data_IF_571902311592
#
_entry.id   IF_571902311592
#
_cell.length_a   1.000
_cell.length_b   1.000
_cell.length_c   1.000
_cell.angle_alpha   90.00
_cell.angle_beta   90.00
_cell.angle_gamma   90.00
#
_symmetry.space_group_name_H-M   'P 1'
#
loop_
_entity.id
_entity.type
_entity.pdbx_description
1 polymer ?
#
# COMPACT_ATOMS: atom_id res chain seq x y z
N UNK A 1 -3.61 34.27 2.27
CA UNK A 1 -3.54 32.85 1.93
C UNK A 1 -3.61 32.16 0.82
N UNK A 2 -3.02 31.71 0.23
CA UNK A 2 -3.09 31.05 -0.91
C UNK A 2 -3.77 30.49 -1.32
N UNK A 3 -4.87 30.65 -2.23
CA UNK A 3 -6.19 29.60 -2.34
C UNK A 3 -5.88 28.99 -2.77
N UNK A 4 -5.02 28.75 -4.47
CA UNK A 4 -4.24 27.78 -4.83
C UNK A 4 -3.49 26.46 -4.03
N UNK A 5 -2.77 26.79 -3.43
CA UNK A 5 -2.28 25.94 -2.39
C UNK A 5 -3.09 24.92 -1.27
N UNK A 6 -4.43 25.94 -0.96
CA UNK A 6 -5.55 25.58 0.05
C UNK A 6 -6.15 24.44 -1.00
N UNK A 7 -6.78 24.93 -1.89
CA UNK A 7 -7.23 24.14 -2.92
C UNK A 7 -6.55 22.69 -3.30
N UNK A 8 -5.30 22.86 -4.08
CA UNK A 8 -4.59 21.49 -3.82
C UNK A 8 -4.33 20.59 -2.42
N UNK A 9 -3.80 21.27 -1.39
CA UNK A 9 -3.89 20.38 -0.13
C UNK A 9 -5.08 20.11 0.30
N UNK A 10 -6.47 20.32 -0.25
CA UNK A 10 -7.19 19.71 0.09
C UNK A 10 -7.95 18.38 -0.86
N UNK A 11 -7.63 18.61 -2.30
CA UNK A 11 -7.80 17.54 -3.46
C UNK A 11 -6.54 16.48 -2.96
N UNK A 12 -5.70 16.63 -2.29
CA UNK A 12 -4.44 15.60 -1.73
C UNK A 12 -4.86 14.70 -0.29
N UNK A 13 -5.84 15.70 0.28
CA UNK A 13 -6.48 14.82 1.38
C UNK A 13 -7.53 13.91 0.98
N UNK A 14 -8.75 14.46 0.04
CA UNK A 14 -9.66 13.84 0.23
C UNK A 14 -9.15 12.26 -0.81
N UNK A 15 -8.00 12.79 -2.05
CA UNK A 15 -7.45 11.87 -2.72
C UNK A 15 -6.65 10.80 -1.90
N UNK A 16 -5.96 10.96 -0.74
CA UNK A 16 -5.54 10.06 -0.02
C UNK A 16 -6.16 9.36 0.69
N UNK A 17 -7.28 10.13 1.47
CA UNK A 17 -8.38 9.39 2.03
C UNK A 17 -9.21 8.10 1.80
N UNK A 18 -9.26 8.72 0.27
CA UNK A 18 -10.65 7.51 -0.09
C UNK A 18 -9.41 6.53 -0.83
N UNK A 19 -8.52 6.72 -1.50
CA UNK A 19 -7.79 5.94 -1.69
C UNK A 19 -7.17 4.41 -0.85
N UNK A 20 -6.97 5.23 0.25
CA UNK A 20 -6.47 4.78 1.95
C UNK A 20 -7.29 3.86 2.07
N UNK A 21 -8.85 4.41 2.03
CA UNK A 21 -10.04 3.53 2.60
C UNK A 21 -9.94 2.56 1.52
N UNK A 22 -9.88 2.89 0.29
CA UNK A 22 -10.73 1.22 -0.74
C UNK A 22 -9.41 0.26 -0.43
N UNK A 23 -8.52 0.94 -0.25
CA UNK A 23 -6.97 -0.14 0.08
C UNK A 23 -6.62 -0.72 1.17
N UNK A 24 -7.27 -0.54 2.50
CA UNK A 24 -7.42 -0.78 3.77
C UNK A 24 -8.38 -2.32 3.61
N UNK A 25 -9.78 -1.54 3.37
CA UNK A 25 -11.04 -2.62 2.95
C UNK A 25 -10.65 -3.66 2.22
N UNK A 26 -9.71 -3.76 0.88
CA UNK A 26 -9.39 -4.55 -0.16
C UNK A 26 -8.70 -5.40 0.75
N UNK A 27 -7.49 -5.19 1.43
CA UNK A 27 -6.78 -5.87 2.03
C UNK A 27 -7.22 -6.46 3.48
N UNK A 28 -8.67 -5.80 4.56
CA UNK A 28 -8.77 -6.80 5.14
C UNK A 28 -9.58 -7.83 4.53
N UNK A 29 -10.58 -7.41 3.56
CA UNK A 29 -11.38 -8.49 2.86
C UNK A 29 -10.99 -9.80 2.05
N UNK A 30 -9.21 -9.69 1.56
CA UNK A 30 -8.50 -10.47 1.20
C UNK A 30 -8.23 -11.37 2.22
N UNK A 31 -7.58 -10.47 3.60
CA UNK A 31 -6.90 -11.14 4.66
C UNK A 31 -8.73 -11.99 5.44
N UNK A 32 -9.48 -11.58 5.70
CA UNK A 32 -10.96 -12.44 6.16
C UNK A 32 -10.93 -13.65 5.18
N UNK A 33 -11.15 -13.28 3.85
CA UNK A 33 -11.22 -14.26 2.69
C UNK A 33 -10.02 -15.85 3.25
N UNK A 34 -9.07 -15.34 3.08
CA UNK A 34 -7.98 -16.38 3.37
C UNK A 34 -7.89 -16.69 4.97
N UNK A 35 -8.04 -16.32 6.01
CA UNK A 35 -8.29 -16.12 7.25
C UNK A 35 -9.46 -17.44 7.66
N UNK A 36 -10.63 -17.34 6.89
CA UNK A 36 -11.80 -17.81 7.18
C UNK A 36 -11.96 -19.03 6.39
N UNK A 37 -11.73 -19.13 4.71
CA UNK A 37 -11.45 -19.72 3.71
C UNK A 37 -10.88 -20.84 3.65
N UNK A 38 -9.26 -20.55 4.04
CA UNK A 38 -8.37 -21.45 3.65
C UNK A 38 -7.91 -21.88 4.98
N UNK A 39 -7.80 -21.43 6.66
CA UNK A 39 -7.35 -22.06 7.38
C UNK A 39 -8.31 -22.02 8.34
N UNK A 40 -9.42 -21.67 8.17
CA UNK A 40 -10.58 -21.52 9.25
C UNK A 40 -10.25 -21.66 10.64
N UNK A 41 -9.60 -20.22 10.36
CA UNK A 41 -9.48 -19.04 11.63
C UNK A 41 -10.74 -18.11 11.98
N UNK A 42 -11.21 -18.72 13.55
CA UNK A 42 -12.27 -17.98 14.28
C UNK A 42 -12.10 -16.09 14.19
N UNK A 43 -13.08 -15.90 13.22
CA UNK A 43 -13.33 -14.33 13.37
C UNK A 43 -12.79 -12.99 15.18
N UNK A 44 -12.92 -13.84 15.86
CA UNK A 44 -12.21 -13.83 17.19
C UNK A 44 -11.01 -13.93 17.89
N UNK A 45 -10.45 -14.75 16.84
CA UNK A 45 -9.04 -14.44 16.67
C UNK A 45 -8.27 -13.29 17.14
N UNK A 46 -7.64 -13.46 18.19
CA UNK A 46 -6.63 -12.10 18.44
C UNK A 46 -5.08 -12.42 17.72
N UNK A 47 -4.74 -13.10 17.79
CA UNK A 47 -3.59 -13.44 17.44
C UNK A 47 -3.80 -13.26 15.75
N UNK A 48 -4.65 -13.37 15.35
CA UNK A 48 -4.79 -13.43 13.44
C UNK A 48 -5.39 -11.80 13.75
N UNK A 49 -5.97 -11.49 14.93
CA UNK A 49 -6.28 -9.63 14.52
C UNK A 49 -5.18 -8.89 14.82
N UNK A 50 -4.02 -9.33 15.67
CA UNK A 50 -2.42 -8.49 15.39
C UNK A 50 -2.15 -8.76 13.93
N UNK A 51 -2.01 -10.13 13.49
CA UNK A 51 -1.37 -10.13 12.68
C UNK A 51 -2.12 -9.33 10.96
N UNK A 52 -3.43 -9.63 11.52
CA UNK A 52 -4.10 -8.54 10.24
C UNK A 52 -3.57 -6.94 10.26
N UNK A 53 -3.62 -6.68 11.85
CA UNK A 53 -3.44 -5.03 11.94
C UNK A 53 -2.35 -4.83 11.55
N UNK A 54 -1.31 -5.50 11.75
CA UNK A 54 0.38 -5.47 11.03
C UNK A 54 0.47 -4.98 9.50
N UNK A 55 -0.28 -6.01 8.94
CA UNK A 55 -0.35 -6.01 7.35
C UNK A 55 -1.14 -5.07 7.21
N UNK A 56 -2.17 -4.42 7.38
CA UNK A 56 -3.03 -3.26 6.91
C UNK A 56 -2.08 -1.85 7.66
N UNK A 57 -1.69 -1.96 8.49
CA UNK A 57 -0.64 -1.11 8.43
C UNK A 57 0.99 -1.14 7.50
N UNK A 58 1.03 -1.97 7.16
CA UNK A 58 2.42 -1.86 6.25
C UNK A 58 1.99 -1.89 4.74
N UNK A 59 0.53 -2.58 4.49
CA UNK A 59 0.01 -1.76 3.01
C UNK A 59 -0.25 -0.86 3.39
N UNK A 60 -0.97 0.14 4.55
CA UNK A 60 -1.35 1.30 4.36
C UNK A 60 0.17 2.43 3.46
N UNK A 61 0.84 2.01 5.02
CA UNK A 61 2.28 2.83 4.59
C UNK A 61 3.02 2.76 3.53
N UNK A 62 3.20 1.51 2.60
CA UNK A 62 3.69 0.85 1.64
C UNK A 62 2.81 2.13 0.15
N UNK A 63 1.80 1.86 0.62
CA UNK A 63 0.97 2.64 -0.55
C UNK A 63 1.25 3.78 -0.61
N UNK A 64 0.69 4.61 0.66
CA UNK A 64 1.46 6.07 0.97
C UNK A 64 2.57 6.24 0.02
N UNK A 65 3.37 5.63 -0.24
CA UNK A 65 4.79 6.01 -1.45
C UNK A 65 3.93 6.76 -2.17
N UNK A 66 3.00 6.32 -3.03
CA UNK A 66 2.45 6.84 -4.29
C UNK A 66 1.73 8.03 -4.50
N UNK A 67 1.81 8.52 -3.03
CA UNK A 67 1.39 10.17 -3.28
C UNK A 67 1.86 10.98 -3.86
N UNK A 68 3.36 11.16 -3.74
CA UNK A 68 4.46 12.08 -4.11
C UNK A 68 4.59 12.07 -6.37
N UNK A 69 4.43 11.02 -6.44
CA UNK A 69 4.62 10.25 -7.81
C UNK A 69 3.50 10.65 -8.61
N UNK A 70 2.08 10.72 -7.87
CA UNK A 70 0.56 11.74 -7.97
C UNK A 70 1.12 12.62 -8.75
N UNK A 71 1.38 13.27 -7.52
CA UNK A 71 1.29 14.65 -7.59
C UNK A 71 2.14 15.16 -8.55
N UNK A 72 3.22 14.55 -8.59
CA UNK A 72 4.26 14.83 -10.15
C UNK A 72 3.81 14.53 -11.10
N UNK A 73 2.50 13.82 -11.54
CA UNK A 73 2.10 12.93 -12.35
C UNK A 73 1.14 14.13 -12.78
N UNK A 74 0.57 14.58 -12.19
CA UNK A 74 -1.10 15.78 -12.32
C UNK A 74 -0.05 17.09 -12.00
N UNK A 75 0.89 17.21 -12.24
CA UNK A 75 1.92 18.60 -12.50
C UNK A 75 1.99 18.69 -13.69
N UNK A 76 2.94 17.66 -14.35
CA UNK A 76 3.01 16.87 -15.82
C UNK A 76 1.81 17.18 -16.71
N UNK A 77 0.50 16.17 -16.34
CA UNK A 77 -0.33 16.33 -17.08
C UNK A 77 -0.65 17.62 -17.27
N UNK A 78 -1.28 18.80 -16.46
CA UNK A 78 -1.57 19.55 -16.65
C UNK A 78 -0.89 20.76 -17.27
N UNK A 79 0.39 20.65 -17.39
CA UNK A 79 1.25 21.44 -18.25
C UNK A 79 1.09 21.33 -20.18
N UNK A 80 0.68 19.69 -19.76
CA UNK A 80 0.45 19.47 -21.50
C UNK A 80 -1.12 19.70 -21.91
N UNK A 81 -2.25 19.18 -21.30
CA UNK A 81 -3.38 18.95 -21.74
C UNK A 81 -4.11 20.70 -21.34
N UNK A 82 -4.56 21.34 -22.51
CA UNK A 82 -5.69 22.56 -22.26
C UNK A 82 -7.08 21.69 -22.09
N UNK A 83 -7.76 20.40 -22.26
CA UNK A 83 -8.94 20.11 -22.07
C UNK A 83 -8.63 18.88 -20.56
N UNK A 84 -9.68 19.61 -19.70
CA UNK A 84 -10.10 19.31 -18.33
C UNK A 84 -10.17 18.00 -18.40
N UNK A 85 -11.18 17.33 -18.80
CA UNK A 85 -11.73 16.33 -18.84
C UNK A 85 -10.68 15.25 -19.18
N UNK A 86 -9.83 15.51 -20.17
CA UNK A 86 -8.90 14.56 -20.64
C UNK A 86 -7.88 14.46 -19.62
N UNK A 87 -7.67 15.61 -19.19
CA UNK A 87 -6.50 15.03 -18.10
C UNK A 87 -6.77 15.06 -16.79
N UNK A 88 -8.45 14.50 -16.19
CA UNK A 88 -8.84 14.07 -15.24
C UNK A 88 -8.93 12.30 -15.71
N UNK A 89 -9.38 12.38 -17.04
CA UNK A 89 -9.17 10.85 -17.24
C UNK A 89 -7.78 10.04 -17.09
N UNK A 90 -7.02 10.67 -17.78
CA UNK A 90 -5.23 10.24 -17.78
C UNK A 90 -4.83 10.17 -16.37
N UNK A 91 -4.97 11.26 -15.46
CA UNK A 91 -4.58 10.77 -14.53
C UNK A 91 -5.34 10.35 -13.18
N UNK A 92 -6.39 9.61 -13.66
CA UNK A 92 -7.25 8.48 -12.97
C UNK A 92 -6.67 7.13 -13.83
N UNK A 93 -6.33 7.48 -14.73
CA UNK A 93 -5.85 6.13 -15.55
C UNK A 93 -4.72 5.39 -14.88
N UNK A 94 -3.48 6.51 -14.88
CA UNK A 94 -2.07 6.69 -14.89
C UNK A 94 -2.11 6.11 -13.03
N UNK A 95 -3.07 6.71 -12.68
CA UNK A 95 -3.13 6.61 -11.02
C UNK A 95 -3.42 5.48 -10.19
N UNK A 96 -4.48 5.16 -10.90
CA UNK A 96 -4.58 3.74 -10.94
C UNK A 96 -3.66 2.57 -11.15
N UNK A 97 -3.28 2.53 -11.91
CA UNK A 97 -1.99 2.11 -12.35
C UNK A 97 -0.47 1.88 -11.64
N UNK A 98 -0.37 2.86 -10.71
CA UNK A 98 0.69 3.04 -9.67
C UNK A 98 -0.13 2.65 -8.30
N UNK A 99 -1.20 3.02 -8.01
CA UNK A 99 -1.40 2.79 -6.74
C UNK A 99 -1.95 0.77 -6.85
N UNK A 100 -1.98 0.38 -7.98
CA UNK A 100 -2.08 -1.59 -7.70
C UNK A 100 -0.76 -1.78 -8.74
N UNK A 101 0.47 -1.36 -8.71
CA UNK A 101 1.72 -1.26 -8.63
C UNK A 101 2.38 -1.53 -7.38
N UNK A 102 1.71 -0.25 -6.38
CA UNK A 102 2.64 0.19 -5.16
C UNK A 102 1.49 -1.19 -4.03
N UNK A 103 0.43 -1.07 -4.42
CA UNK A 103 -0.88 -2.55 -4.13
C UNK A 103 -0.06 -3.59 -3.86
N UNK A 104 0.49 -4.06 -5.15
CA UNK A 104 0.68 -5.46 -4.90
C UNK A 104 2.79 -5.81 -4.49
N UNK A 105 3.42 -4.83 -4.52
CA UNK A 105 4.56 -4.90 -4.03
C UNK A 105 4.60 -4.67 -2.53
N UNK A 106 3.18 -4.36 -2.10
CA UNK A 106 3.13 -4.39 -0.72
C UNK A 106 2.49 -5.42 -0.15
N UNK A 107 1.97 -6.62 -0.96
CA UNK A 107 1.38 -7.72 -0.53
C UNK A 107 2.77 -8.21 -0.46
N UNK A 108 3.48 -8.38 -1.52
CA UNK A 108 4.42 -9.69 -1.87
C UNK A 108 5.67 -9.34 -0.48
N UNK A 109 5.66 -7.63 -0.23
CA UNK A 109 6.66 -7.58 1.31
C UNK A 109 5.92 -8.05 2.12
N UNK A 110 4.83 -7.93 2.78
CA UNK A 110 3.92 -8.31 3.44
C UNK A 110 4.06 -10.53 3.61
N UNK A 111 4.06 -10.56 2.56
CA UNK A 111 4.05 -11.99 2.23
C UNK A 111 5.98 -12.83 2.48
N UNK A 112 6.68 -11.85 1.98
CA UNK A 112 8.12 -12.00 2.35
C UNK A 112 8.68 -11.91 3.97
N UNK A 113 7.72 -11.17 4.52
CA UNK A 113 8.08 -10.64 5.96
C UNK A 113 7.25 -12.11 6.91
N UNK A 114 6.20 -12.82 6.44
CA UNK A 114 5.52 -14.14 6.94
C UNK A 114 6.46 -14.83 6.70
N UNK A 115 6.95 -15.62 5.42
CA UNK A 115 8.10 -16.13 4.89
C UNK A 115 9.44 -16.84 5.79
N UNK A 116 9.67 -15.52 5.57
CA UNK A 116 11.09 -15.03 6.52
C UNK A 116 10.93 -15.72 8.47
N UNK A 117 9.80 -15.41 9.01
CA UNK A 117 9.50 -16.09 9.92
C UNK A 117 9.68 -17.00 10.42
N UNK A 118 8.55 -17.83 9.01
CA UNK A 118 8.48 -19.34 8.34
C UNK A 118 10.16 -20.08 8.71
N UNK A 119 11.04 -19.63 7.71
CA UNK A 119 12.17 -20.05 7.13
C UNK A 119 13.12 -20.15 8.39
N UNK A 120 13.41 -19.34 9.37
CA UNK A 120 13.99 -18.89 10.44
C UNK A 120 13.78 -19.93 11.28
N UNK A 121 12.26 -20.21 11.44
CA UNK A 121 11.47 -20.86 12.89
C UNK A 121 11.14 -22.18 12.39
N UNK A 122 11.01 -23.17 13.34
CA UNK A 122 10.59 -24.58 13.05
C UNK A 122 9.04 -24.70 13.16
N UNK A 123 8.39 -23.61 13.56
CA UNK A 123 7.20 -23.19 13.67
C UNK A 123 6.13 -23.05 13.12
N UNK A 124 5.33 -23.50 12.37
CA UNK A 124 4.15 -23.17 11.34
C UNK A 124 3.19 -22.21 12.24
N UNK A 125 3.80 -20.51 11.52
CA UNK A 125 3.32 -19.26 11.72
C UNK A 125 1.63 -19.14 11.32
N UNK A 126 1.18 -20.20 10.82
CA UNK A 126 -0.60 -20.25 10.59
C UNK A 126 -0.99 -21.31 11.28
N UNK A 127 -0.61 -21.88 11.82
CA UNK A 127 -1.28 -22.96 12.98
C UNK A 127 -1.28 -21.96 14.20
N UNK A 128 -0.11 -21.67 14.25
CA UNK A 128 0.13 -20.97 15.81
C UNK A 128 -0.54 -19.51 15.61
N UNK A 129 -1.25 -18.72 14.51
CA UNK A 129 -2.09 -17.91 14.63
C UNK A 129 -2.94 -18.76 14.79
N UNK A 130 -3.53 -19.55 14.13
CA UNK A 130 -5.15 -20.49 14.26
C UNK A 130 -5.08 -20.83 16.09
N UNK A 131 -4.42 -21.17 16.47
CA UNK A 131 -3.99 -21.56 18.19
C UNK A 131 -3.92 -20.15 19.21
N UNK A 132 -4.31 -19.01 18.30
CA UNK A 132 -4.21 -17.95 19.09
C UNK A 132 -3.03 -17.49 19.89
N UNK A 133 -1.90 -17.98 19.69
CA UNK A 133 -0.12 -17.79 19.91
C UNK A 133 -0.23 -16.30 19.64
N UNK A 134 -0.56 -15.15 20.53
CA UNK A 134 -0.21 -14.01 20.82
C UNK A 134 1.11 -13.22 20.09
N UNK A 135 1.67 -14.37 20.98
CA UNK A 135 3.66 -14.02 20.79
C UNK A 135 4.00 -14.22 19.15
N UNK A 136 3.30 -15.15 18.46
CA UNK A 136 3.81 -15.35 17.29
C UNK A 136 3.48 -14.29 16.57
N UNK A 137 1.94 -13.80 16.75
CA UNK A 137 1.57 -12.86 16.20
C UNK A 137 2.42 -11.11 15.95
N UNK A 138 2.91 -10.91 17.01
CA UNK A 138 3.21 -9.79 17.28
C UNK A 138 5.04 -9.87 16.63
N UNK A 139 5.45 -11.34 17.15
CA UNK A 139 6.85 -11.40 16.10
C UNK A 139 6.76 -11.07 14.16
N UNK A 140 6.02 -11.92 14.07
CA UNK A 140 5.23 -12.10 12.57
C UNK A 140 5.38 -10.70 12.25
N UNK A 141 4.47 -9.95 12.89
CA UNK A 141 3.84 -8.63 12.87
C UNK A 141 4.87 -7.46 12.65
N UNK A 142 5.83 -7.72 13.62
CA UNK A 142 7.08 -6.48 13.67
C UNK A 142 7.73 -6.93 13.05
N UNK A 143 8.07 -8.17 12.05
CA UNK A 143 8.99 -8.29 10.86
C UNK A 143 8.12 -7.48 9.75
N UNK A 144 6.94 -7.82 9.21
CA UNK A 144 6.50 -7.65 8.43
C UNK A 144 6.10 -5.84 7.86
N UNK A 145 6.37 -5.33 9.67
CA UNK A 145 5.92 -3.71 9.61
C UNK A 145 7.33 -3.56 9.54
N UNK A 146 8.55 -3.74 10.36
CA UNK A 146 10.15 -3.34 9.56
C UNK A 146 10.39 -3.07 8.14
N UNK A 147 10.29 -4.26 7.64
CA UNK A 147 10.49 -4.76 6.16
C UNK A 147 9.28 -3.76 5.41
N UNK A 148 8.16 -2.90 5.56
CA UNK A 148 7.62 -2.04 5.15
C UNK A 148 8.32 -0.90 5.08
N UNK A 149 8.58 -0.61 6.17
CA UNK A 149 9.36 0.60 6.51
C UNK A 149 10.87 0.75 5.94
N UNK A 150 11.24 -0.11 5.57
CA UNK A 150 12.38 -0.38 5.06
C UNK A 150 12.69 -0.05 3.57
N UNK A 151 11.49 -0.86 2.92
CA UNK A 151 11.33 -0.63 1.68
C UNK A 151 10.37 0.55 1.01
N UNK A 152 9.65 1.25 1.83
CA UNK A 152 8.97 2.16 1.67
C UNK A 152 9.30 3.19 0.23
N UNK A 153 10.44 3.54 0.78
CA UNK A 153 11.20 4.67 -0.27
C UNK A 153 11.42 4.30 -2.01
N UNK A 154 11.98 2.78 -1.71
CA UNK A 154 11.87 2.13 -2.68
C UNK A 154 10.76 1.49 -3.36
N UNK A 155 9.81 2.01 -3.60
CA UNK A 155 8.23 1.60 -3.80
C UNK A 155 7.97 3.37 -4.52
N UNK A 156 8.44 4.41 -3.90
CA UNK A 156 8.41 5.36 -4.38
C UNK A 156 8.98 5.60 -5.86
N UNK A 157 10.45 5.42 -5.53
CA UNK A 157 11.38 5.53 -6.43
C UNK A 157 11.01 4.84 -7.72
N UNK A 158 10.45 3.45 -7.33
CA UNK A 158 10.06 2.51 -8.33
C UNK A 158 8.96 3.41 -9.28
N UNK A 159 7.68 3.78 -8.66
CA UNK A 159 6.93 4.05 -9.42
C UNK A 159 7.29 5.79 -9.68
N UNK A 160 8.25 5.95 -9.26
CA UNK A 160 8.76 7.84 -10.48
C UNK A 160 9.06 7.10 -11.35
N UNK A 161 9.90 5.97 -11.50
CA UNK A 161 11.04 5.35 -12.67
C UNK A 161 9.71 5.53 -13.99
N UNK A 162 8.21 5.25 -13.67
CA UNK A 162 7.14 5.30 -14.78
C UNK A 162 6.97 6.44 -15.12
N UNK A 163 7.10 7.52 -14.22
CA UNK A 163 6.56 8.78 -14.66
C UNK A 163 6.76 9.23 -15.98
N UNK A 164 6.27 9.46 -17.22
CA UNK A 164 7.08 10.35 -18.11
C UNK A 164 6.84 11.69 -18.22
N UNK A 165 8.05 11.96 -17.73
CA UNK A 165 9.02 13.32 -17.23
C UNK A 165 8.79 14.00 -18.60
N UNK A 166 8.83 14.88 -18.99
CA UNK A 166 8.97 15.84 -20.32
C UNK A 166 10.99 15.69 -20.44
N UNK A 167 11.39 15.07 -21.42
CA UNK A 167 13.16 15.07 -21.82
C UNK A 167 13.70 16.35 -21.41
N UNK A 168 14.10 16.80 -20.25
CA UNK A 168 15.06 18.07 -20.26
C UNK A 168 15.97 17.51 -20.60
N UNK A 169 16.84 17.24 -21.62
CA UNK A 169 17.84 17.25 -22.02
C UNK A 169 17.68 17.48 -23.75
N UNK A 170 17.46 18.31 -24.37
CA UNK A 170 18.23 18.60 -25.61
C UNK A 170 19.18 17.61 -26.29
N UNK A 171 19.01 16.54 -27.03
CA UNK A 171 20.38 16.03 -27.78
C UNK A 171 21.17 16.13 -28.58
#
# INVERSE_FOLDING_TARGET
MNSKLTLLAIIEILTALSMGVAILAATYLLLKYIGKKRYDINENNQAFGIFTASVLFSVGYMVSSVIHPLLSLFRILSTKDDDTFHLLISFIGYGAIYILMAFIVALFVCFLGALIYNYITPIDEIQELKNNNLAVALVVGSIIVTLSLMTHDGVELLIESFIPYPDQYPK
#
